data_IF_055590546070
#
_entry.id   IF_055590546070
#
_cell.length_a   1.000
_cell.length_b   1.000
_cell.length_c   1.000
_cell.angle_alpha   90.00
_cell.angle_beta   90.00
_cell.angle_gamma   90.00
#
_symmetry.space_group_name_H-M   'P 1'
#
loop_
_entity.id
_entity.type
_entity.pdbx_description
1 polymer ?
#
# COMPACT_ATOMS: atom_id res chain seq x y z
N UNK A 1 3.04 38.34 -25.29
CA UNK A 1 4.18 37.75 -24.42
C UNK A 1 3.21 37.03 -23.57
N UNK A 2 3.75 35.44 -23.93
CA UNK A 2 3.18 34.38 -22.68
C UNK A 2 4.03 34.31 -21.43
N UNK A 3 2.57 34.91 -20.22
CA UNK A 3 3.19 34.58 -18.92
C UNK A 3 3.55 33.40 -18.56
N UNK A 4 4.51 32.72 -18.36
CA UNK A 4 4.84 30.96 -18.05
C UNK A 4 4.88 31.28 -16.65
N UNK A 5 3.72 30.91 -16.38
CA UNK A 5 2.91 30.25 -14.61
C UNK A 5 4.44 29.32 -14.01
N UNK A 6 5.07 29.92 -13.12
CA UNK A 6 5.95 29.13 -12.62
C UNK A 6 5.39 28.02 -11.97
N UNK A 7 4.89 26.56 -12.41
CA UNK A 7 4.70 25.69 -11.42
C UNK A 7 5.91 24.79 -10.83
N UNK A 8 5.80 25.35 -9.26
CA UNK A 8 6.11 24.75 -8.36
C UNK A 8 6.84 23.27 -8.23
N UNK A 9 8.15 22.90 -8.71
CA UNK A 9 8.69 21.66 -8.70
C UNK A 9 8.27 21.50 -6.76
N UNK A 10 7.56 20.61 -6.99
CA UNK A 10 7.28 19.76 -5.76
C UNK A 10 8.16 19.05 -5.70
N UNK A 11 9.22 19.68 -4.72
CA UNK A 11 10.30 18.58 -4.65
C UNK A 11 10.02 17.49 -3.33
N UNK A 12 10.01 16.09 -3.19
CA UNK A 12 9.82 15.41 -2.24
C UNK A 12 10.92 15.89 -1.06
N UNK A 13 9.67 16.20 -0.07
CA UNK A 13 10.17 16.95 1.46
C UNK A 13 10.80 15.24 1.58
N UNK A 14 12.32 15.33 1.89
CA UNK A 14 12.67 14.63 2.64
C UNK A 14 12.44 13.65 3.34
N UNK A 15 11.71 12.49 2.72
CA UNK A 15 11.12 11.32 3.62
C UNK A 15 11.30 11.15 4.95
N UNK A 16 10.27 11.18 5.68
CA UNK A 16 10.47 10.86 7.31
C UNK A 16 12.13 10.01 7.98
N UNK A 17 12.30 10.51 8.96
CA UNK A 17 13.36 9.08 9.46
C UNK A 17 13.00 7.88 9.33
N UNK A 18 13.30 7.04 8.61
CA UNK A 18 12.85 5.41 8.72
C UNK A 18 12.44 4.58 10.57
N UNK A 19 11.23 3.99 10.56
CA UNK A 19 10.82 3.78 11.72
C UNK A 19 11.46 2.11 11.80
N UNK A 20 11.59 1.66 12.90
CA UNK A 20 12.08 -0.06 13.37
C UNK A 20 11.45 0.03 14.50
N UNK A 21 11.18 -1.50 14.58
CA UNK A 21 10.99 -2.42 15.86
C UNK A 21 12.11 -2.61 16.18
N UNK A 22 11.83 -2.83 17.74
CA UNK A 22 13.03 -3.25 18.40
C UNK A 22 14.34 -4.01 17.93
N UNK A 23 13.64 -5.32 17.40
CA UNK A 23 14.16 -6.51 16.87
C UNK A 23 14.89 -6.13 15.53
N UNK A 24 14.80 -4.98 14.48
CA UNK A 24 15.49 -4.18 13.77
C UNK A 24 14.51 -4.39 11.94
N UNK A 25 13.76 -4.49 12.80
CA UNK A 25 12.83 -4.65 11.29
C UNK A 25 12.27 -3.25 10.80
N UNK A 26 12.28 -2.84 9.80
CA UNK A 26 11.79 -1.66 9.16
C UNK A 26 10.36 -2.08 9.76
N UNK A 27 9.85 -0.70 9.94
CA UNK A 27 7.97 -0.95 10.11
C UNK A 27 7.48 -0.19 8.62
N UNK A 28 6.49 -0.86 8.75
CA UNK A 28 5.49 -0.59 7.16
C UNK A 28 4.52 -0.72 7.58
N UNK A 29 3.17 0.16 6.46
CA UNK A 29 1.80 -0.13 6.87
C UNK A 29 1.23 0.08 5.08
N UNK A 30 0.41 -0.92 5.14
CA UNK A 30 -0.30 -0.93 3.60
C UNK A 30 -1.86 -1.57 4.03
N UNK A 31 -2.68 -0.73 2.55
CA UNK A 31 -3.63 -0.97 2.55
C UNK A 31 -4.31 -1.89 1.56
N UNK A 32 -5.26 -3.03 1.83
CA UNK A 32 -6.20 -3.43 0.57
C UNK A 32 -7.29 -2.77 0.51
N UNK A 33 -6.90 -1.98 -0.37
CA UNK A 33 -7.84 -1.12 -0.86
C UNK A 33 -9.34 -1.40 -1.67
N UNK A 34 -10.19 -1.96 -0.96
CA UNK A 34 -11.18 -2.25 -1.62
C UNK A 34 -12.27 -1.40 -2.73
N UNK A 35 -12.97 -2.05 -3.56
CA UNK A 35 -13.69 -1.03 -4.28
C UNK A 35 -15.02 -1.15 -3.19
N UNK A 36 -16.05 -1.79 -2.70
CA UNK A 36 -16.51 -2.00 -1.56
C UNK A 36 -16.67 -2.66 -0.45
N UNK A 37 -17.55 -2.57 -0.12
CA UNK A 37 -17.79 -3.91 1.51
C UNK A 37 -18.41 -5.31 0.90
N UNK A 38 -18.48 -5.73 -0.52
CA UNK A 38 -18.03 -7.04 -0.57
C UNK A 38 -17.05 -7.65 -1.00
N UNK A 39 -15.67 -6.46 -1.26
CA UNK A 39 -14.49 -7.09 -1.10
C UNK A 39 -13.97 -8.29 -1.94
N UNK A 40 -14.92 -7.84 -3.65
CA UNK A 40 -14.35 -8.29 -4.45
C UNK A 40 -13.86 -8.05 -5.23
N UNK A 41 -13.11 -6.89 -5.60
CA UNK A 41 -12.35 -5.96 -6.17
C UNK A 41 -11.16 -5.59 -5.14
N UNK A 42 -9.69 -5.17 -5.39
CA UNK A 42 -9.26 -4.41 -5.19
C UNK A 42 -8.23 -3.54 -5.44
N UNK A 43 -7.39 -2.28 -5.46
CA UNK A 43 -7.23 -1.39 -5.97
C UNK A 43 -5.77 -1.54 -5.84
N UNK A 44 -4.57 -2.01 -7.68
CA UNK A 44 -3.42 -2.12 -7.14
C UNK A 44 -2.73 -1.19 -7.97
N UNK A 45 -1.59 -0.68 -7.64
CA UNK A 45 -0.49 0.03 -7.97
C UNK A 45 0.45 -0.44 -9.00
N UNK A 46 1.65 0.53 -10.00
CA UNK A 46 2.10 -0.23 -10.02
C UNK A 46 3.60 0.05 -9.37
N UNK A 47 4.25 -0.78 -9.44
CA UNK A 47 5.96 -0.69 -8.63
C UNK A 47 6.25 0.26 -9.41
N UNK A 48 7.38 1.27 -7.92
CA UNK A 48 8.21 2.42 -8.66
C UNK A 48 9.30 1.71 -8.94
N UNK A 49 9.82 0.56 -8.81
CA UNK A 49 11.30 0.06 -9.13
C UNK A 49 10.93 -0.40 -10.70
N UNK A 50 9.61 -1.17 -10.88
CA UNK A 50 9.66 -1.09 -12.47
C UNK A 50 8.28 -1.64 -12.38
N UNK A 51 7.25 -0.61 -13.23
CA UNK A 51 6.02 0.02 -13.95
C UNK A 51 5.19 -1.16 -14.71
N UNK A 52 6.20 -2.32 -15.18
CA UNK A 52 5.14 -3.38 -15.40
C UNK A 52 4.68 -4.49 -14.29
N UNK A 53 4.77 -4.37 -13.09
CA UNK A 53 4.86 -4.76 -11.86
C UNK A 53 3.60 -4.03 -11.07
N UNK A 54 2.75 -4.72 -10.56
CA UNK A 54 1.20 -4.28 -9.87
C UNK A 54 1.90 -4.95 -8.09
N UNK A 55 1.37 -3.79 -7.46
CA UNK A 55 1.57 -4.14 -5.94
C UNK A 55 0.34 -3.46 -4.91
N UNK A 56 0.01 -4.07 -4.08
CA UNK A 56 -0.29 -3.20 -2.68
C UNK A 56 0.12 -2.02 -2.21
N UNK A 57 -0.30 -0.68 -2.24
CA UNK A 57 -0.31 0.58 -1.87
C UNK A 57 0.02 0.47 -0.33
N UNK A 58 1.64 0.88 -0.14
CA UNK A 58 2.05 1.08 1.12
C UNK A 58 3.32 1.30 1.22
N UNK A 59 4.18 1.69 2.33
CA UNK A 59 5.33 2.55 2.59
C UNK A 59 5.78 2.52 3.97
N UNK A 60 6.72 3.10 4.47
CA UNK A 60 7.15 3.42 6.22
C UNK A 60 6.09 3.61 6.88
N UNK A 61 6.20 3.67 8.40
CA UNK A 61 5.72 4.31 9.21
C UNK A 61 6.46 5.76 9.02
N UNK A 62 5.81 6.56 9.59
CA UNK A 62 6.72 7.90 10.09
C UNK A 62 7.03 7.94 11.95
N UNK A 63 8.01 8.53 12.28
CA UNK A 63 7.97 9.22 13.29
C UNK A 63 6.85 9.53 13.99
N UNK A 64 5.82 8.59 15.25
CA UNK A 64 4.82 9.05 15.90
C UNK A 64 3.65 9.11 15.28
N UNK A 65 3.70 8.46 14.26
CA UNK A 65 2.51 8.24 13.24
C UNK A 65 2.32 6.19 13.56
N UNK A 66 0.87 6.57 13.83
CA UNK A 66 -0.06 5.10 14.10
C UNK A 66 0.24 4.38 12.60
N UNK A 67 -0.14 2.70 12.85
CA UNK A 67 0.15 1.75 11.18
C UNK A 67 -0.80 2.13 10.58
N UNK A 68 -2.29 2.61 11.33
CA UNK A 68 -3.29 2.77 10.96
C UNK A 68 -3.19 4.26 9.65
N UNK A 69 -2.82 5.25 10.31
CA UNK A 69 -2.53 6.72 9.73
C UNK A 69 -1.32 6.46 8.84
N UNK A 70 -0.38 5.79 8.64
CA UNK A 70 0.37 5.30 7.76
C UNK A 70 -0.12 4.48 6.76
N UNK A 71 -1.04 3.92 6.95
CA UNK A 71 -1.55 2.86 5.71
C UNK A 71 -2.78 3.86 5.21
N UNK A 72 -3.29 4.62 5.49
CA UNK A 72 -4.65 5.71 4.90
C UNK A 72 -3.23 6.92 4.32
N UNK A 73 -2.68 7.16 4.56
CA UNK A 73 -1.37 8.45 3.75
C UNK A 73 -0.60 7.81 2.72
N UNK A 74 -0.07 6.23 2.81
CA UNK A 74 0.43 5.53 1.89
C UNK A 74 -0.97 5.47 0.60
N UNK A 75 -1.86 5.07 1.02
CA UNK A 75 -3.11 5.20 -0.11
C UNK A 75 -3.26 6.00 -0.83
N UNK A 76 -3.28 7.48 0.06
CA UNK A 76 -3.60 8.51 -0.66
C UNK A 76 -2.53 9.01 -1.55
N UNK A 77 -1.21 8.76 -0.99
CA UNK A 77 -0.13 9.32 -1.73
C UNK A 77 0.39 8.46 -2.92
N UNK A 78 0.45 7.02 -2.82
CA UNK A 78 0.63 6.24 -4.05
C UNK A 78 -0.25 5.99 -5.03
N UNK A 79 -1.90 5.74 -4.14
CA UNK A 79 -2.86 5.64 -5.13
C UNK A 79 -3.98 6.64 -5.64
N UNK A 80 -3.65 7.58 -4.97
CA UNK A 80 -4.19 8.63 -4.91
C UNK A 80 -6.05 7.92 -4.77
N UNK A 81 -6.26 7.50 -3.46
CA UNK A 81 -7.38 7.45 -3.10
C UNK A 81 -7.46 8.16 -1.47
N UNK A 82 -8.61 8.14 -1.32
CA UNK A 82 -9.30 8.41 0.61
C UNK A 82 -10.69 7.71 0.91
N UNK A 83 -11.07 7.49 1.75
CA UNK A 83 -11.84 6.15 2.06
C UNK A 83 -11.82 5.70 4.05
N UNK A 84 -12.07 5.00 4.53
CA UNK A 84 -11.96 4.54 5.62
C UNK A 84 -11.37 3.11 6.03
N UNK A 85 -10.10 3.55 7.02
CA UNK A 85 -9.58 2.28 7.44
C UNK A 85 -10.57 1.50 8.59
N UNK A 86 -10.57 0.71 7.97
CA UNK A 86 -11.70 -0.58 9.12
C UNK A 86 -10.60 -1.71 9.83
N UNK A 87 -10.44 -2.56 9.59
CA UNK A 87 -10.10 -3.68 10.14
C UNK A 87 -8.72 -4.01 9.85
N UNK A 88 -7.51 -4.44 10.76
CA UNK A 88 -5.93 -5.45 10.80
C UNK A 88 -6.56 -6.28 10.27
N UNK A 89 -5.82 -6.33 9.17
CA UNK A 89 -5.81 -7.86 8.32
C UNK A 89 -4.70 -8.91 9.19
N UNK A 90 -3.61 -8.38 9.14
CA UNK A 90 -2.47 -9.06 9.54
C UNK A 90 -1.09 -7.93 9.76
N UNK A 91 -0.46 -8.79 10.73
CA UNK A 91 1.38 -8.01 10.18
C UNK A 91 2.06 -9.30 9.38
N UNK A 92 2.45 -8.77 8.41
CA UNK A 92 3.52 -9.68 7.59
C UNK A 92 5.23 -8.96 7.39
N UNK A 93 5.84 -10.21 8.05
CA UNK A 93 6.99 -10.01 7.94
C UNK A 93 8.06 -10.46 6.76
N UNK A 94 8.76 -9.27 6.31
CA UNK A 94 9.92 -10.28 5.15
C UNK A 94 10.92 -10.00 5.53
N UNK A 95 11.61 -11.12 5.46
CA UNK A 95 13.26 -11.52 6.43
C UNK A 95 14.06 -11.01 5.12
N UNK A 96 13.81 -11.51 3.90
CA UNK A 96 14.09 -11.05 3.16
C UNK A 96 14.82 -9.14 2.33
N UNK A 97 13.90 -8.82 3.46
CA UNK A 97 13.91 -6.77 2.93
C UNK A 97 13.99 -6.70 4.93
N UNK A 98 14.16 -7.38 5.15
CA UNK A 98 14.18 -6.90 7.04
C UNK A 98 13.03 -5.77 7.66
N UNK A 99 11.75 -6.13 6.98
CA UNK A 99 10.59 -5.17 7.12
C UNK A 99 9.44 -5.93 8.13
N UNK A 100 8.57 -5.47 8.63
CA UNK A 100 7.66 -6.04 9.31
C UNK A 100 6.33 -4.96 8.75
N UNK A 101 4.98 -5.17 8.04
CA UNK A 101 4.12 -4.51 7.47
C UNK A 101 2.62 -4.77 8.28
N UNK A 102 2.02 -3.60 8.81
CA UNK A 102 1.06 -4.06 9.44
C UNK A 102 -0.23 -3.45 8.09
N UNK A 103 -1.28 -4.76 7.48
CA UNK A 103 -1.68 -4.55 6.73
C UNK A 103 -3.52 -4.20 7.05
N UNK A 104 -3.79 -3.53 6.26
CA UNK A 104 -5.25 -3.24 6.87
C UNK A 104 -6.68 -3.25 5.78
N UNK A 105 -7.43 -3.58 6.10
CA UNK A 105 -8.56 -3.40 4.95
C UNK A 105 -8.84 -1.79 4.79
N UNK A 106 -9.03 -1.41 3.31
CA UNK A 106 -9.59 0.17 3.34
C UNK A 106 -10.79 0.25 2.49
N UNK A 107 -11.49 0.90 2.93
CA UNK A 107 -12.86 1.05 1.58
C UNK A 107 -12.51 2.27 0.73
N UNK A 108 -12.69 2.31 -0.26
CA UNK A 108 -12.41 3.41 -0.73
C UNK A 108 -13.87 4.25 -1.42
N UNK A 109 -13.41 5.47 -1.24
CA UNK A 109 -14.39 6.38 -0.89
C UNK A 109 -14.75 7.42 -2.16
N UNK A 110 -13.06 7.96 -2.48
CA UNK A 110 -12.92 8.91 -3.41
C UNK A 110 -11.77 8.49 -3.89
N UNK A 111 -11.41 8.73 -5.38
CA UNK A 111 -10.34 8.70 -5.98
C UNK A 111 -10.13 10.01 -6.93
N UNK A 112 -9.15 10.26 -6.81
CA UNK A 112 -7.78 11.20 -7.36
C UNK A 112 -7.89 11.03 -8.61
N UNK A 113 -8.20 12.28 -9.63
CA UNK A 113 -7.86 12.22 -10.94
C UNK A 113 -6.13 11.99 -11.23
N UNK A 114 -5.58 12.92 -10.79
CA UNK A 114 -4.23 13.63 -10.18
C UNK A 114 -3.66 13.34 -8.86
N UNK A 115 -2.81 12.48 -8.87
CA UNK A 115 -2.25 12.40 -7.23
C UNK A 115 -0.59 12.39 -7.20
N UNK A 116 -0.52 12.46 -6.09
CA UNK A 116 1.53 12.79 -5.91
C UNK A 116 2.34 11.37 -6.85
N UNK A 117 1.65 10.50 -6.35
CA UNK A 117 3.20 9.42 -7.43
C UNK A 117 2.23 9.48 -8.53
N UNK A 118 1.59 9.72 -9.14
CA UNK A 118 1.09 9.79 -10.45
C UNK A 118 1.90 10.88 -11.82
N UNK A 119 2.17 11.73 -10.54
CA UNK A 119 2.62 12.76 -11.10
C UNK A 119 4.20 12.76 -11.14
N UNK A 120 4.64 12.52 -10.29
CA UNK A 120 6.27 12.55 -9.64
C UNK A 120 6.74 11.32 -10.03
N UNK A 121 5.96 9.80 -10.18
CA UNK A 121 6.75 8.92 -11.08
C UNK A 121 6.13 8.01 -11.51
N UNK A 122 5.32 8.19 -12.61
CA UNK A 122 4.47 7.73 -13.41
C UNK A 122 3.32 6.49 -13.08
N UNK A 123 3.33 6.45 -11.62
CA UNK A 123 2.48 5.33 -10.72
C UNK A 123 1.16 5.31 -11.56
N UNK A 124 0.81 4.37 -11.86
CA UNK A 124 -0.60 4.00 -12.14
C UNK A 124 -1.47 3.12 -11.25
N UNK A 125 -2.77 2.84 -11.49
CA UNK A 125 -3.23 2.07 -10.43
C UNK A 125 -4.79 1.82 -11.37
N UNK A 126 -4.81 0.58 -11.08
CA UNK A 126 -5.97 -0.01 -11.59
C UNK A 126 -6.70 -1.44 -10.67
N UNK A 127 -7.95 -1.64 -10.91
CA UNK A 127 -8.83 -2.25 -10.01
C UNK A 127 -8.94 -3.60 -10.63
N UNK A 128 -8.88 -4.42 -9.71
CA UNK A 128 -8.45 -6.13 -10.52
C UNK A 128 -9.52 -6.50 -8.97
N UNK A 129 -10.25 -7.70 -10.24
CA UNK A 129 -11.02 -8.58 -9.14
C UNK A 129 -10.38 -9.44 -8.42
N UNK A 130 -10.22 -10.07 -7.38
CA UNK A 130 -9.82 -10.80 -5.95
C UNK A 130 -9.03 -11.53 -6.98
N UNK A 131 -9.29 -12.86 -8.35
CA UNK A 131 -9.08 -13.87 -8.66
C UNK A 131 -7.30 -12.97 -9.81
N UNK A 132 -7.78 -12.19 -10.26
CA UNK A 132 -6.58 -11.40 -11.25
C UNK A 132 -5.52 -10.75 -10.21
N UNK A 133 -5.68 -10.19 -9.31
CA UNK A 133 -5.08 -9.87 -7.89
C UNK A 133 -4.18 -10.63 -7.96
N UNK A 134 -4.62 -11.69 -7.33
CA UNK A 134 -3.79 -12.68 -7.18
C UNK A 134 -2.41 -13.06 -8.12
N UNK A 135 -3.03 -13.30 -9.43
CA UNK A 135 -2.20 -13.74 -10.41
C UNK A 135 -1.63 -12.87 -10.94
N UNK A 136 -1.79 -10.76 -10.62
CA UNK A 136 -0.59 -9.60 -10.83
C UNK A 136 0.55 -10.30 -9.81
N UNK A 137 0.02 -10.52 -8.64
CA UNK A 137 0.75 -10.41 -7.40
C UNK A 137 1.85 -11.54 -7.41
N UNK A 138 0.88 -12.80 -7.94
CA UNK A 138 1.72 -14.10 -7.66
C UNK A 138 2.90 -14.17 -8.66
N UNK A 139 3.28 -13.37 -9.85
CA UNK A 139 4.05 -13.93 -10.90
C UNK A 139 5.52 -12.79 -9.87
N UNK A 140 4.91 -11.74 -9.80
CA UNK A 140 6.35 -10.62 -9.27
C UNK A 140 6.67 -10.33 -8.04
N UNK A 141 5.22 -10.71 -7.12
CA UNK A 141 5.90 -10.68 -5.38
C UNK A 141 5.41 -11.47 -4.80
N UNK A 142 5.57 -12.88 -4.25
CA UNK A 142 4.62 -13.72 -3.80
C UNK A 142 4.50 -13.20 -2.71
N UNK A 143 5.34 -12.59 -1.73
CA UNK A 143 4.90 -12.32 -0.44
C UNK A 143 3.66 -11.51 0.19
N UNK A 144 3.20 -10.92 -1.31
CA UNK A 144 1.88 -10.14 -0.78
C UNK A 144 1.11 -10.80 -1.53
N UNK A 145 0.80 -11.74 -1.90
CA UNK A 145 -0.17 -12.89 -2.03
C UNK A 145 -0.53 -13.60 -0.77
N UNK A 146 0.15 -12.95 0.34
CA UNK A 146 0.04 -13.48 2.16
C UNK A 146 -1.30 -12.39 2.56
N UNK A 147 -1.14 -11.26 2.00
CA UNK A 147 -2.34 -10.47 2.17
C UNK A 147 -3.79 -10.55 2.21
N UNK A 148 -3.52 -11.28 0.36
CA UNK A 148 -4.74 -11.87 -0.33
C UNK A 148 -5.54 -12.95 0.33
N UNK A 149 -4.70 -13.93 1.05
CA UNK A 149 -4.97 -15.55 1.39
C UNK A 149 -5.57 -15.09 2.90
N UNK A 150 -5.04 -13.91 3.60
CA UNK A 150 -6.09 -14.01 4.63
C UNK A 150 -7.43 -12.97 4.56
N UNK A 151 -7.61 -12.52 3.70
CA UNK A 151 -8.98 -12.18 2.89
C UNK A 151 -10.21 -13.55 3.16
N UNK A 152 -9.35 -14.31 2.22
CA UNK A 152 -10.21 -15.69 1.77
C UNK A 152 -10.74 -16.52 3.28
N UNK A 153 -10.44 -16.33 4.20
CA UNK A 153 -10.31 -16.79 5.23
C UNK A 153 -9.28 -18.33 5.30
N UNK A 154 -8.42 -18.19 4.34
CA UNK A 154 -7.54 -19.40 4.32
C UNK A 154 -6.57 -19.24 5.55
N UNK A 155 -6.46 -19.91 6.26
CA UNK A 155 -5.32 -19.89 7.31
C UNK A 155 -3.88 -20.17 6.48
N UNK A 156 -3.63 -18.71 6.70
CA UNK A 156 -1.89 -18.89 6.16
C UNK A 156 -0.95 -19.50 7.32
N UNK A 157 -0.49 -20.40 6.97
CA UNK A 157 0.26 -21.72 7.48
C UNK A 157 1.66 -20.87 7.64
N UNK A 158 2.43 -20.65 9.01
CA UNK A 158 3.44 -19.96 9.11
C UNK A 158 3.46 -18.64 9.22
N UNK A 159 3.93 -18.22 10.21
CA UNK A 159 4.96 -16.75 10.78
C UNK A 159 3.64 -15.45 11.04
N UNK A 160 2.57 -15.60 10.87
CA UNK A 160 1.37 -14.75 11.17
C UNK A 160 1.67 -14.77 12.85
N UNK A 161 2.32 -14.06 13.33
CA UNK A 161 1.37 -13.71 14.79
C UNK A 161 0.11 -12.60 15.01
N UNK A 162 -0.81 -13.33 14.68
CA UNK A 162 -2.25 -11.96 14.91
C UNK A 162 -2.23 -12.05 17.02
N UNK A 163 -1.45 -10.62 16.91
CA UNK A 163 -1.76 -10.09 18.31
C UNK A 163 -3.16 -10.06 18.36
N UNK A 164 -3.91 -10.68 19.27
CA UNK A 164 -4.88 -10.07 19.80
C UNK A 164 -4.65 -8.92 20.50
#
# INVERSE_FOLDING_TARGET
MASVSLMSKHKKIASAPRTYDADGFKRRAACICFRDRREQEILLITSSQDVEKWIVPGGGIDPGEEPWEAAEREALEEAGVTGVVDRLLGVFENQERNSRTWVYAFYVTSLEDHWSESVSLDRRRRWFPLGDAKLALSNHKPPLLNYIQVIEGIQVTEGIKVTS
#
